data_IF_361992137315
#
_entry.id   IF_361992137315
#
_cell.length_a   1.000
_cell.length_b   1.000
_cell.length_c   1.000
_cell.angle_alpha   90.00
_cell.angle_beta   90.00
_cell.angle_gamma   90.00
#
_symmetry.space_group_name_H-M   'P 1'
#
loop_
_entity.id
_entity.type
_entity.pdbx_description
1 polymer ?
#
# COMPACT_ATOMS: atom_id res chain seq x y z
N UNK A 1 -2.56 15.57 -1.36
CA UNK A 1 -2.06 14.93 -2.79
C UNK A 1 -2.84 13.82 -2.58
N UNK A 2 -4.01 14.08 -4.15
CA UNK A 2 -4.49 12.68 -4.42
C UNK A 2 -3.83 11.61 -5.74
N UNK A 3 -3.94 10.50 -5.32
CA UNK A 3 -3.03 9.22 -6.25
C UNK A 3 -4.08 8.59 -6.73
N UNK A 4 -4.56 8.52 -7.89
CA UNK A 4 -5.54 7.56 -8.32
C UNK A 4 -4.22 6.41 -8.45
N UNK A 5 -5.22 4.94 -8.55
CA UNK A 5 -4.94 3.91 -8.33
C UNK A 5 -6.09 3.13 -9.44
N UNK A 6 -5.40 2.56 -10.38
CA UNK A 6 -5.78 2.23 -11.43
C UNK A 6 -5.89 0.59 -11.06
N UNK A 7 -7.08 -0.23 -11.47
CA UNK A 7 -6.64 -1.30 -10.99
C UNK A 7 -7.74 -2.37 -11.82
N UNK A 8 -7.35 -3.80 -11.89
CA UNK A 8 -8.30 -4.61 -13.00
C UNK A 8 -9.95 -4.53 -12.69
N UNK A 9 -10.93 -5.41 -13.25
CA UNK A 9 -11.89 -5.47 -13.00
C UNK A 9 -12.09 -6.74 -11.71
N UNK A 10 -10.94 -7.86 -12.12
CA UNK A 10 -10.75 -8.82 -10.64
C UNK A 10 -10.19 -8.06 -9.37
N UNK A 11 -9.42 -7.31 -9.94
CA UNK A 11 -8.62 -7.00 -8.16
C UNK A 11 -9.66 -5.75 -7.28
N UNK A 12 -10.54 -4.81 -8.22
CA UNK A 12 -11.79 -4.00 -7.52
C UNK A 12 -12.79 -5.36 -6.98
N UNK A 13 -13.06 -6.13 -7.63
CA UNK A 13 -13.71 -7.15 -6.88
C UNK A 13 -13.74 -7.79 -5.73
N UNK A 14 -12.24 -8.31 -5.31
CA UNK A 14 -11.38 -9.07 -4.53
C UNK A 14 -11.65 -7.66 -3.44
N UNK A 15 -11.19 -6.27 -3.71
CA UNK A 15 -11.05 -5.78 -3.04
C UNK A 15 -12.52 -4.84 -2.27
N UNK A 16 -13.55 -5.65 -3.03
CA UNK A 16 -15.12 -5.11 -2.64
C UNK A 16 -15.32 -5.77 -1.58
N UNK A 17 -15.03 -7.50 -1.95
CA UNK A 17 -15.67 -8.25 -1.36
C UNK A 17 -14.63 -8.19 -0.02
N UNK A 18 -13.45 -8.00 0.31
CA UNK A 18 -12.77 -7.76 1.17
C UNK A 18 -13.54 -6.46 2.33
N UNK A 19 -13.53 -5.64 1.57
CA UNK A 19 -14.53 -4.49 2.00
C UNK A 19 -15.50 -4.52 3.04
N UNK A 20 -16.86 -5.35 1.98
CA UNK A 20 -17.70 -5.92 2.92
C UNK A 20 -17.62 -6.91 4.24
N UNK A 21 -16.45 -7.60 3.87
CA UNK A 21 -16.37 -8.76 4.64
C UNK A 21 -15.61 -8.13 6.37
N UNK A 22 -14.64 -6.34 6.23
CA UNK A 22 -14.04 -6.11 7.03
C UNK A 22 -14.99 -5.17 7.95
N UNK A 23 -15.87 -4.51 6.68
CA UNK A 23 -16.90 -3.19 7.41
C UNK A 23 -15.84 -2.18 7.37
N UNK A 24 -14.59 -2.25 6.27
CA UNK A 24 -13.85 -1.26 6.12
C UNK A 24 -14.35 -0.67 4.30
N UNK A 25 -13.56 0.72 4.52
CA UNK A 25 -13.59 1.65 2.97
C UNK A 25 -12.46 0.93 2.13
N UNK A 26 -12.97 0.24 0.80
CA UNK A 26 -12.01 0.00 0.12
C UNK A 26 -10.55 0.85 0.45
N UNK A 27 -11.02 2.27 -0.24
CA UNK A 27 -9.56 2.92 0.35
C UNK A 27 -8.73 2.84 1.66
N UNK A 28 -9.76 2.82 3.19
CA UNK A 28 -8.71 2.30 4.47
C UNK A 28 -7.73 0.86 3.95
N UNK A 29 -8.25 -0.22 3.28
CA UNK A 29 -7.82 -1.74 3.20
C UNK A 29 -6.62 -1.02 2.31
N UNK A 30 -6.70 -0.44 0.85
CA UNK A 30 -5.47 0.13 0.04
C UNK A 30 -4.82 0.83 0.66
N UNK A 31 -4.62 1.81 1.70
CA UNK A 31 -3.46 2.37 3.05
C UNK A 31 -3.37 1.52 3.33
N UNK A 32 -3.54 0.96 4.11
CA UNK A 32 -3.21 0.02 5.48
C UNK A 32 -2.63 -1.38 4.45
N UNK A 33 -2.57 -1.74 3.49
CA UNK A 33 -1.95 -2.94 2.61
C UNK A 33 -0.55 -2.13 1.97
N UNK A 34 -0.97 -0.37 1.22
CA UNK A 34 0.44 -0.11 1.27
C UNK A 34 1.32 0.37 2.19
N UNK A 35 1.26 0.57 3.07
CA UNK A 35 1.44 0.63 4.59
C UNK A 35 2.64 -0.60 4.78
N UNK A 36 1.57 -1.99 5.14
CA UNK A 36 2.43 -3.18 5.69
C UNK A 36 3.12 -3.40 4.85
N UNK A 37 2.91 -2.91 3.24
CA UNK A 37 4.20 -3.62 2.13
C UNK A 37 5.47 -2.22 2.72
N UNK A 38 5.09 -1.50 2.73
CA UNK A 38 6.13 -0.33 2.44
C UNK A 38 6.92 -1.14 4.04
N UNK A 39 6.44 -1.22 5.28
CA UNK A 39 7.09 -1.64 6.75
C UNK A 39 8.11 -2.74 6.40
N UNK A 40 6.98 -3.82 5.71
CA UNK A 40 7.95 -5.11 5.27
C UNK A 40 8.98 -5.17 4.38
N UNK A 41 8.78 -3.80 3.53
CA UNK A 41 9.78 -3.93 1.91
C UNK A 41 10.88 -2.68 2.17
N UNK A 42 11.20 -1.92 3.60
CA UNK A 42 11.81 -1.01 4.18
C UNK A 42 13.55 -0.53 3.76
N UNK A 43 13.53 -0.81 2.33
CA UNK A 43 15.36 -1.08 1.84
C UNK A 43 15.52 0.11 1.98
N UNK A 44 14.67 1.49 2.42
CA UNK A 44 15.57 2.54 2.42
C UNK A 44 16.35 2.89 3.40
N UNK A 45 16.49 2.39 4.58
CA UNK A 45 17.44 2.16 5.72
C UNK A 45 18.92 2.08 5.25
N UNK A 46 18.97 0.75 3.84
CA UNK A 46 20.04 0.71 3.47
C UNK A 46 20.75 1.86 2.56
N UNK A 47 19.70 3.01 2.07
CA UNK A 47 20.32 3.99 0.69
C UNK A 47 20.57 5.09 1.82
N UNK A 48 20.11 5.15 3.91
CA UNK A 48 20.68 6.28 4.09
C UNK A 48 21.86 6.18 4.61
N UNK A 49 22.99 5.23 4.50
CA UNK A 49 24.10 4.93 4.64
C UNK A 49 25.33 5.17 3.81
N UNK A 50 24.87 5.18 2.50
CA UNK A 50 25.71 5.50 1.31
C UNK A 50 26.20 7.04 1.16
N UNK A 51 24.80 8.00 2.05
CA UNK A 51 25.06 9.63 1.58
C UNK A 51 25.45 10.17 2.99
N UNK A 52 26.03 9.48 4.07
CA UNK A 52 26.72 9.77 5.07
C UNK A 52 28.36 9.42 5.06
N UNK A 53 28.81 9.32 3.71
CA UNK A 53 30.34 8.62 3.89
C UNK A 53 30.45 9.43 2.61
N UNK A 54 30.49 10.63 1.92
CA UNK A 54 31.05 11.50 1.10
C UNK A 54 31.51 12.50 1.86
#
# INVERSE_FOLDING_TARGET
MAWTLRLSDDDEAALGAQSALEGRSKQEITRDAVRTYLERHRTWDDLTFDRAMV
#
